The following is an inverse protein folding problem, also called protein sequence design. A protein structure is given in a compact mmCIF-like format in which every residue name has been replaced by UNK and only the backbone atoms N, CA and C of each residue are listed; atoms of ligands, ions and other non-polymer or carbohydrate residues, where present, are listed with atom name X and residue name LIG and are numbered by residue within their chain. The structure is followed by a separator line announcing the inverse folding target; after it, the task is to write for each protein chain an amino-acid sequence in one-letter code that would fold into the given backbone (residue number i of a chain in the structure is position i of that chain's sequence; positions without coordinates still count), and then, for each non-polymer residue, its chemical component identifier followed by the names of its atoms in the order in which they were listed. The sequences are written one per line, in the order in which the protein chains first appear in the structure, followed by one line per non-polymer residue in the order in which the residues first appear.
data_IF_829550164369
#
_entry.id   IF_829550164369
#
_cell.length_a   1.000
_cell.length_b   1.000
_cell.length_c   1.000
_cell.angle_alpha   90.00
_cell.angle_beta   90.00
_cell.angle_gamma   90.00
#
_symmetry.space_group_name_H-M   'P 1'
#
loop_
_entity.id
_entity.type
_entity.pdbx_description
1 polymer ?
#
# COMPACT_ATOMS: atom_id res chain seq x y z
N UNK A 1 34.91 -2.68 62.07
CA UNK A 1 33.89 -3.33 61.16
C UNK A 1 33.12 -2.09 60.65
N UNK A 2 33.03 -2.26 59.07
CA UNK A 2 32.69 -1.20 58.32
C UNK A 2 33.30 -0.09 58.05
N UNK A 3 33.91 0.62 57.04
CA UNK A 3 33.75 0.47 55.57
C UNK A 3 33.15 2.43 55.51
N UNK A 4 33.88 3.40 54.80
CA UNK A 4 33.61 4.34 54.48
C UNK A 4 33.09 4.67 52.99
N UNK A 5 31.69 5.33 53.06
CA UNK A 5 30.86 5.81 51.97
C UNK A 5 31.43 7.11 51.42
N UNK A 6 31.53 6.11 50.29
CA UNK A 6 32.16 6.92 48.76
C UNK A 6 30.94 7.92 47.99
N UNK A 7 30.39 9.26 48.04
CA UNK A 7 29.64 9.79 46.99
C UNK A 7 30.23 9.70 45.93
N UNK A 8 30.34 8.84 44.99
CA UNK A 8 30.83 8.82 43.48
C UNK A 8 29.41 9.00 42.76
N UNK A 9 28.57 9.93 42.12
CA UNK A 9 28.20 9.98 40.79
C UNK A 9 27.48 11.07 40.67
N UNK A 10 27.92 12.29 40.94
CA UNK A 10 27.66 13.74 39.97
C UNK A 10 28.40 13.52 38.86
N UNK A 11 27.45 12.74 37.90
CA UNK A 11 28.06 13.10 36.56
C UNK A 11 26.92 13.96 35.87
N UNK A 12 27.00 15.39 36.41
CA UNK A 12 26.14 16.18 34.90
C UNK A 12 27.96 16.45 34.39
N UNK A 13 27.57 15.65 32.94
CA UNK A 13 28.60 16.17 32.08
C UNK A 13 27.17 16.87 31.45
N UNK A 14 27.09 18.23 31.31
CA UNK A 14 26.38 18.87 30.09
C UNK A 14 26.99 18.69 28.95
N UNK A 15 26.75 17.96 28.14
CA UNK A 15 27.03 17.81 26.88
C UNK A 15 25.28 17.41 26.01
N UNK A 16 24.45 18.64 26.19
CA UNK A 16 23.19 18.64 25.41
C UNK A 16 23.32 18.94 24.02
N UNK A 17 23.93 17.52 23.64
CA UNK A 17 23.24 17.19 21.79
C UNK A 17 22.01 17.05 21.06
N UNK A 18 21.96 18.36 21.11
CA UNK A 18 20.84 18.82 20.47
C UNK A 18 21.00 18.90 18.75
N UNK A 19 20.56 17.60 18.76
CA UNK A 19 19.86 16.88 16.84
C UNK A 19 19.23 17.98 17.21
N UNK A 20 19.18 18.82 15.94
CA UNK A 20 18.31 19.78 15.63
C UNK A 20 17.58 18.94 14.75
N UNK A 21 17.14 17.59 14.92
CA UNK A 21 16.57 17.05 13.86
C UNK A 21 15.31 16.26 15.16
N UNK A 22 14.38 16.73 15.36
CA UNK A 22 13.22 16.00 16.74
C UNK A 22 12.84 14.70 16.60
N UNK A 23 14.25 13.60 16.80
CA UNK A 23 14.05 12.47 16.68
C UNK A 23 13.28 11.71 18.03
N UNK A 24 12.68 10.74 17.54
CA UNK A 24 11.75 10.08 19.16
C UNK A 24 12.02 8.48 19.08
N UNK A 25 12.95 8.21 17.93
CA UNK A 25 12.70 6.79 17.81
C UNK A 25 13.97 6.68 17.54
N UNK A 26 14.84 5.06 18.16
CA UNK A 26 16.45 4.75 17.52
C UNK A 26 16.50 4.62 16.55
N UNK A 27 15.33 4.63 15.17
CA UNK A 27 15.61 4.31 13.73
C UNK A 27 16.25 5.26 13.10
N UNK A 28 15.05 6.97 13.96
CA UNK A 28 16.29 7.91 13.48
C UNK A 28 17.02 8.29 14.03
N UNK A 29 18.10 7.96 14.81
CA UNK A 29 19.33 8.05 15.44
C UNK A 29 20.39 7.64 14.24
N UNK A 30 19.93 6.43 13.46
CA UNK A 30 20.80 5.82 12.54
C UNK A 30 20.74 7.09 11.18
N UNK A 31 19.62 7.20 10.94
CA UNK A 31 19.42 8.21 9.97
C UNK A 31 19.99 9.85 10.58
N UNK A 32 20.28 10.36 12.14
CA UNK A 32 21.03 11.37 12.34
C UNK A 32 22.70 11.17 12.16
N UNK A 33 22.83 9.67 12.35
CA UNK A 33 24.44 9.51 12.52
C UNK A 33 24.97 9.54 11.17
N UNK A 34 24.12 8.48 10.22
CA UNK A 34 24.68 9.25 8.53
C UNK A 34 24.79 10.97 7.86
N UNK A 35 23.89 11.67 8.80
CA UNK A 35 24.04 12.74 8.35
C UNK A 35 24.79 13.68 8.76
N UNK A 36 25.54 13.86 9.97
CA UNK A 36 26.89 14.50 10.39
C UNK A 36 28.19 13.95 10.06
N UNK A 37 27.96 12.80 8.87
CA UNK A 37 29.31 12.78 8.17
C UNK A 37 29.21 13.29 6.78
N UNK A 38 28.22 13.37 6.05
CA UNK A 38 28.41 13.62 4.76
C UNK A 38 27.99 15.29 5.20
N UNK A 39 28.29 15.83 4.71
CA UNK A 39 28.91 17.39 5.09
C UNK A 39 27.23 18.17 3.88
N UNK A 40 26.51 17.76 3.61
CA UNK A 40 25.24 18.00 3.50
C UNK A 40 24.32 18.15 4.39
N UNK A 41 23.06 18.79 4.23
CA UNK A 41 21.88 18.87 5.08
C UNK A 41 21.16 17.97 5.23
N UNK A 42 20.56 17.54 6.26
CA UNK A 42 19.69 16.35 6.26
C UNK A 42 19.07 15.59 5.07
N UNK A 43 18.06 17.59 4.86
CA UNK A 43 16.83 17.53 4.01
C UNK A 43 17.50 17.08 2.29
N UNK A 44 18.78 17.16 1.90
CA UNK A 44 19.38 16.38 0.75
C UNK A 44 19.80 15.25 0.51
N UNK A 45 20.42 14.27 1.98
CA UNK A 45 20.19 13.08 2.01
C UNK A 45 19.09 11.91 2.21
N UNK A 46 17.87 12.48 2.68
CA UNK A 46 16.46 12.49 2.55
C UNK A 46 15.75 12.58 0.91
N UNK A 47 16.33 13.38 0.59
CA UNK A 47 15.79 13.63 -1.32
C UNK A 47 16.55 12.72 -2.19
N UNK A 48 17.55 12.37 -1.90
CA UNK A 48 18.71 11.57 -2.87
C UNK A 48 18.20 10.14 -3.01
N UNK A 49 17.82 9.45 -2.12
CA UNK A 49 17.53 8.71 -1.71
C UNK A 49 15.74 8.07 -1.73
N UNK A 50 14.87 9.21 -1.77
CA UNK A 50 13.92 9.16 -1.58
C UNK A 50 12.21 9.20 -2.84
N UNK A 51 13.33 9.32 -4.13
CA UNK A 51 12.90 9.26 -5.83
C UNK A 51 12.33 8.62 -6.33
N UNK A 52 12.90 7.25 -5.82
CA UNK A 52 12.69 6.27 -7.03
C UNK A 52 11.98 4.67 -5.87
N UNK A 53 11.47 4.18 -7.27
CA UNK A 53 10.92 2.79 -6.70
C UNK A 53 12.10 1.54 -5.98
N UNK A 54 11.77 0.78 -4.99
CA UNK A 54 13.04 0.08 -4.59
C UNK A 54 13.91 -0.89 -5.95
N UNK A 55 14.85 -1.33 -6.09
CA UNK A 55 15.34 -1.64 -7.15
C UNK A 55 15.34 -2.86 -6.64
N UNK A 56 15.13 -3.93 -5.18
CA UNK A 56 14.98 -5.03 -5.07
C UNK A 56 13.90 -5.47 -4.56
N UNK A 57 13.27 -6.53 -4.84
CA UNK A 57 11.76 -6.78 -4.28
C UNK A 57 11.84 -7.03 -2.83
N UNK A 58 11.40 -6.72 -1.86
CA UNK A 58 10.81 -7.34 -0.67
C UNK A 58 10.11 -8.43 -0.04
N UNK A 59 9.32 -8.61 -1.28
CA UNK A 59 8.33 -9.55 -1.80
C UNK A 59 8.29 -10.69 -2.57
N UNK A 60 9.42 -11.47 -2.78
CA UNK A 60 10.17 -11.69 -4.18
C UNK A 60 8.79 -13.29 -4.73
N UNK A 61 8.03 -13.27 -4.09
CA UNK A 61 7.41 -14.59 -4.53
C UNK A 61 5.88 -14.38 -4.46
N UNK A 62 5.69 -12.45 -4.23
CA UNK A 62 4.37 -12.37 -4.35
C UNK A 62 3.80 -12.40 -5.34
N UNK A 63 2.40 -13.36 -5.25
CA UNK A 63 1.15 -13.11 -5.98
C UNK A 63 0.96 -11.50 -6.63
N UNK A 64 0.16 -11.48 -7.79
CA UNK A 64 -0.46 -10.60 -8.14
C UNK A 64 -1.42 -10.03 -7.17
N UNK A 65 -1.96 -10.86 -6.60
CA UNK A 65 -3.21 -10.44 -5.73
C UNK A 65 -2.48 -10.21 -4.37
N UNK A 66 -1.29 -10.83 -3.81
CA UNK A 66 -1.06 -10.09 -2.52
C UNK A 66 -0.11 -8.74 -2.56
N UNK A 67 0.59 -8.18 -3.81
CA UNK A 67 0.84 -6.97 -4.35
C UNK A 67 -0.22 -6.13 -4.43
N UNK A 68 -1.42 -6.45 -5.11
CA UNK A 68 -2.44 -5.65 -5.47
C UNK A 68 -3.42 -5.02 -4.09
N UNK A 69 -3.49 -6.32 -3.22
CA UNK A 69 -3.91 -6.00 -1.71
C UNK A 69 -3.19 -5.32 -0.88
N UNK A 70 -1.82 -4.90 -0.84
CA UNK A 70 -0.62 -4.41 0.05
C UNK A 70 -0.82 -2.97 -0.54
N UNK A 71 -1.24 -2.71 -1.64
CA UNK A 71 -1.29 -1.39 -2.82
C UNK A 71 -2.29 -0.74 -2.28
N UNK A 72 -3.55 -1.68 -2.25
CA UNK A 72 -5.14 -1.03 -1.92
C UNK A 72 -4.84 -0.88 -0.21
N UNK A 73 -3.98 -0.84 0.60
CA UNK A 73 -4.01 -0.81 2.06
C UNK A 73 -3.42 0.56 2.29
N UNK A 74 -2.20 0.70 1.33
CA UNK A 74 -1.46 1.39 1.33
C UNK A 74 -2.20 2.83 1.01
N UNK A 75 -3.13 2.91 -0.25
CA UNK A 75 -4.20 3.94 -1.19
C UNK A 75 -5.34 3.79 0.47
N UNK A 76 -5.66 3.14 0.98
CA UNK A 76 -6.63 3.04 2.10
C UNK A 76 -6.23 4.53 3.04
N UNK A 77 -4.97 3.95 3.45
CA UNK A 77 -4.14 4.80 4.64
C UNK A 77 -3.48 6.15 4.42
N UNK A 78 -2.85 6.14 3.45
CA UNK A 78 -2.59 7.57 2.65
C UNK A 78 -3.33 8.51 2.42
N UNK A 79 -5.16 8.15 2.23
CA UNK A 79 -6.79 9.23 2.12
C UNK A 79 -6.30 9.83 3.89
N UNK A 80 -5.47 9.39 5.24
CA UNK A 80 -5.59 10.29 6.13
C UNK A 80 -4.58 11.63 6.17
N UNK A 81 -3.59 11.13 5.32
CA UNK A 81 -2.44 12.21 5.21
C UNK A 81 -2.49 13.47 4.74
N UNK A 82 -1.73 14.90 5.88
CA UNK A 82 -2.14 16.00 4.57
C UNK A 82 -2.03 16.60 3.67
N UNK A 83 -1.14 15.55 2.57
CA UNK A 83 -0.64 15.48 1.46
C UNK A 83 -1.09 13.82 0.96
N UNK A 84 -2.47 13.61 0.41
CA UNK A 84 -2.42 12.10 0.55
C UNK A 84 -1.77 11.60 -0.95
N UNK A 85 -1.80 12.71 -1.85
CA UNK A 85 -0.73 11.94 -2.93
C UNK A 85 0.59 11.92 -3.21
N UNK A 86 0.99 12.79 -2.39
CA UNK A 86 2.90 12.43 -1.47
C UNK A 86 2.78 11.75 -1.04
N UNK A 87 1.74 11.24 0.08
CA UNK A 87 2.53 10.25 1.31
C UNK A 87 1.86 9.06 0.11
N UNK A 88 0.66 8.82 -0.66
CA UNK A 88 0.84 7.38 -1.35
C UNK A 88 1.96 7.11 -2.47
N UNK A 89 2.01 8.46 -3.05
CA UNK A 89 3.30 7.91 -4.18
C UNK A 89 4.71 7.47 -3.43
N UNK A 90 5.03 8.34 -2.38
CA UNK A 90 5.68 7.65 -0.82
C UNK A 90 6.14 6.23 -0.88
N UNK A 91 4.82 5.90 -0.30
CA UNK A 91 4.79 4.82 0.70
C UNK A 91 4.99 3.61 -0.73
N UNK A 92 4.11 4.07 -1.57
CA UNK A 92 4.19 2.95 -3.09
C UNK A 92 5.92 2.42 -3.50
N UNK A 93 6.62 3.65 -3.86
CA UNK A 93 8.00 3.44 -3.73
C UNK A 93 8.63 2.90 -3.07
N UNK A 94 8.74 3.08 -2.05
CA UNK A 94 9.07 2.69 -0.77
C UNK A 94 8.74 0.93 -0.18
N UNK A 95 7.93 0.79 -0.68
CA UNK A 95 7.32 -0.47 -0.48
C UNK A 95 7.45 -1.68 -1.66
N UNK A 96 7.58 -1.15 -3.13
CA UNK A 96 7.68 -1.85 -4.37
C UNK A 96 8.70 -1.40 -5.25
N UNK A 97 9.16 -2.14 -5.98
CA UNK A 97 9.77 -2.00 -7.32
C UNK A 97 8.77 -1.46 -8.47
N UNK A 98 9.49 -1.32 -9.29
CA UNK A 98 8.41 -0.19 -10.58
C UNK A 98 7.77 -2.25 -11.28
N UNK A 99 7.97 -2.61 -11.17
CA UNK A 99 7.47 -3.94 -11.90
C UNK A 99 6.56 -4.48 -10.50
N UNK A 100 6.63 -4.40 -9.31
CA UNK A 100 5.33 -5.23 -8.70
C UNK A 100 4.00 -4.47 -8.49
N UNK A 101 4.53 -2.68 -8.41
CA UNK A 101 3.32 -2.19 -8.82
C UNK A 101 3.09 -1.60 -10.10
N UNK A 102 3.65 -2.35 -11.09
CA UNK A 102 2.70 -2.08 -12.10
C UNK A 102 2.16 -3.56 -12.11
N UNK A 103 1.99 -4.44 -11.80
CA UNK A 103 1.46 -5.93 -12.03
C UNK A 103 0.41 -5.92 -10.70
N UNK A 104 0.54 -4.80 -9.54
CA UNK A 104 -0.59 -4.39 -8.73
C UNK A 104 -1.45 -3.76 -9.58
N UNK A 105 -1.30 -2.41 -10.16
CA UNK A 105 -2.02 -1.70 -11.23
C UNK A 105 -3.00 -2.98 -11.99
N UNK A 106 -2.16 -3.79 -12.68
CA UNK A 106 -2.72 -4.39 -13.93
C UNK A 106 -3.90 -5.71 -13.16
N UNK A 107 -3.45 -6.05 -11.66
CA UNK A 107 -4.34 -6.67 -11.26
C UNK A 107 -5.95 -5.69 -10.98
N UNK A 108 -5.27 -5.15 -10.20
CA UNK A 108 -6.79 -3.93 -9.85
C UNK A 108 -7.45 -3.77 -11.09
N UNK A 109 -7.23 -3.02 -12.20
CA UNK A 109 -7.70 -2.54 -13.26
C UNK A 109 -8.47 -4.34 -13.77
N UNK A 110 -7.72 -5.24 -13.63
CA UNK A 110 -8.43 -6.49 -14.58
C UNK A 110 -9.56 -6.65 -13.30
N UNK A 111 -9.99 -6.56 -12.03
CA UNK A 111 -11.09 -6.96 -11.39
C UNK A 111 -11.98 -5.74 -11.38
N UNK A 112 -12.14 -4.59 -12.68
CA UNK A 112 -12.99 -3.56 -12.93
C UNK A 112 -13.83 -4.58 -13.97
N UNK A 113 -15.34 -4.86 -14.00
CA UNK A 113 -16.24 -5.17 -14.88
C UNK A 113 -16.06 -3.90 -16.12
N UNK A 114 -15.98 -4.33 -17.06
CA UNK A 114 -15.42 -3.98 -18.36
C UNK A 114 -16.91 -3.32 -19.27
N UNK A 115 -17.86 -2.69 -18.58
CA UNK A 115 -19.46 -2.21 -18.60
C UNK A 115 -19.65 -1.54 -19.78
N UNK A 116 -18.57 -1.33 -20.43
CA UNK A 116 -18.59 -0.05 -21.73
C UNK A 116 -18.37 -0.61 -23.11
N UNK A 117 -17.35 -2.13 -23.05
CA UNK A 117 -17.32 -3.24 -23.95
C UNK A 117 -18.76 -3.77 -23.90
N UNK A 118 -19.14 -4.20 -23.01
CA UNK A 118 -19.92 -5.01 -22.63
C UNK A 118 -21.40 -4.58 -23.77
N UNK A 119 -21.25 -2.86 -23.18
CA UNK A 119 -22.68 -2.31 -23.69
C UNK A 119 -22.10 -2.17 -25.29
N UNK A 120 -20.98 -2.12 -25.79
CA UNK A 120 -20.67 -2.25 -27.37
C UNK A 120 -21.10 -3.21 -28.36
N UNK A 121 -20.51 -4.80 -26.97
CA UNK A 121 -21.08 -5.86 -27.55
C UNK A 121 -22.65 -6.09 -27.77
N UNK A 122 -23.54 -5.55 -26.84
CA UNK A 122 -24.94 -5.65 -27.05
C UNK A 122 -25.59 -4.45 -28.18
N UNK A 123 -25.03 -3.18 -28.51
CA UNK A 123 -25.12 -2.68 -29.69
C UNK A 123 -24.85 -3.33 -30.97
N UNK A 124 -23.70 -4.13 -30.79
CA UNK A 124 -23.50 -4.57 -32.60
C UNK A 124 -24.24 -5.89 -32.57
N UNK A 125 -24.94 -6.69 -31.27
CA UNK A 125 -25.60 -7.79 -31.60
C UNK A 125 -27.10 -7.85 -32.04
N UNK A 126 -27.74 -6.48 -31.77
CA UNK A 126 -28.89 -5.86 -32.99
C UNK A 126 -30.02 -6.61 -32.23
N UNK A 127 -30.34 -7.13 -33.33
CA UNK A 127 -31.74 -8.60 -33.42
C UNK A 127 -31.17 -9.68 -33.58
N UNK A 128 -29.83 -9.95 -32.89
CA UNK A 128 -28.74 -11.21 -32.55
C UNK A 128 -29.72 -12.18 -32.01
N UNK A 129 -29.18 -13.76 -32.81
CA UNK A 129 -30.38 -14.55 -31.59
C UNK A 129 -30.17 -15.18 -30.28
N UNK A 130 -31.57 -15.24 -29.85
CA UNK A 130 -31.64 -15.43 -28.90
C UNK A 130 -30.50 -15.77 -27.52
N UNK A 131 -29.75 -16.85 -28.09
CA UNK A 131 -28.88 -17.20 -27.02
C UNK A 131 -27.73 -16.25 -26.72
N UNK A 132 -27.02 -15.00 -27.87
CA UNK A 132 -26.61 -14.14 -27.36
C UNK A 132 -26.55 -12.99 -26.37
N UNK A 133 -28.19 -12.85 -26.71
CA UNK A 133 -28.93 -11.68 -25.36
C UNK A 133 -29.30 -12.44 -24.44
N UNK A 134 -29.28 -13.97 -24.33
CA UNK A 134 -29.39 -14.52 -23.33
C UNK A 134 -27.86 -14.36 -22.64
N UNK A 135 -27.00 -15.00 -23.23
CA UNK A 135 -25.57 -15.43 -22.37
C UNK A 135 -25.07 -13.58 -21.69
N UNK A 136 -25.54 -12.19 -22.73
CA UNK A 136 -25.44 -11.21 -22.07
C UNK A 136 -26.07 -11.08 -21.03
N UNK A 137 -27.16 -11.04 -21.04
CA UNK A 137 -28.08 -11.22 -19.30
C UNK A 137 -27.57 -12.00 -18.62
N UNK A 138 -26.97 -12.92 -18.53
CA UNK A 138 -26.35 -14.03 -17.75
C UNK A 138 -25.11 -13.49 -17.47
N UNK A 139 -23.97 -12.94 -17.95
CA UNK A 139 -23.04 -11.95 -17.21
C UNK A 139 -23.63 -10.96 -16.97
N UNK A 140 -24.49 -10.03 -16.98
CA UNK A 140 -24.81 -8.95 -16.35
C UNK A 140 -25.20 -9.22 -14.84
N UNK A 141 -25.74 -10.37 -14.67
CA UNK A 141 -26.48 -10.86 -13.49
C UNK A 141 -25.31 -11.99 -12.53
N UNK A 142 -24.65 -12.64 -13.49
CA UNK A 142 -23.47 -13.35 -12.86
C UNK A 142 -22.71 -11.73 -11.85
N UNK A 143 -22.05 -10.66 -12.68
CA UNK A 143 -21.40 -9.14 -12.47
C UNK A 143 -22.29 -8.94 -10.76
N UNK A 144 -23.57 -8.57 -10.95
CA UNK A 144 -24.33 -8.36 -10.28
C UNK A 144 -24.14 -8.29 -8.49
N UNK A 145 -24.19 -10.37 -9.07
CA UNK A 145 -24.12 -11.38 -7.81
C UNK A 145 -22.71 -10.93 -7.23
N UNK A 146 -21.68 -10.81 -7.98
CA UNK A 146 -20.37 -10.59 -7.73
C UNK A 146 -19.94 -9.45 -6.83
N UNK A 147 -21.05 -8.45 -7.26
CA UNK A 147 -20.42 -7.29 -6.47
C UNK A 147 -21.39 -6.96 -5.27
N UNK A 148 -22.44 -7.75 -5.26
CA UNK A 148 -23.16 -7.85 -3.93
C UNK A 148 -22.14 -8.62 -2.80
N UNK A 149 -21.54 -9.77 -3.37
CA UNK A 149 -20.34 -11.01 -2.59
C UNK A 149 -19.57 -9.82 -2.65
N UNK A 150 -18.87 -8.63 -2.82
CA UNK A 150 -17.72 -7.92 -2.62
C UNK A 150 -18.30 -6.91 -1.78
N UNK A 151 -19.35 -6.37 -1.75
CA UNK A 151 -19.90 -5.43 -0.80
C UNK A 151 -20.37 -6.05 0.42
N UNK A 152 -20.48 -7.34 0.56
CA UNK A 152 -20.61 -7.81 1.70
C UNK A 152 -19.48 -7.78 2.33
N UNK A 153 -18.12 -8.22 1.82
CA UNK A 153 -16.75 -8.23 2.16
C UNK A 153 -16.58 -7.01 2.08
N UNK A 154 -16.71 -5.90 1.76
CA UNK A 154 -16.46 -4.78 2.19
C UNK A 154 -16.91 -4.20 3.84
N UNK A 155 -18.16 -4.53 4.21
CA UNK A 155 -19.06 -4.86 5.56
C UNK A 155 -19.14 -5.56 5.87
N UNK A 156 -18.15 -6.47 5.92
CA UNK A 156 -17.93 -7.45 6.86
C UNK A 156 -17.19 -7.93 7.94
N UNK A 157 -17.16 -8.61 9.23
CA UNK A 157 -16.44 -9.20 10.09
C UNK A 157 -15.05 -9.33 10.10
N UNK A 158 -13.88 -9.13 10.84
CA UNK A 158 -12.95 -9.42 10.18
C UNK A 158 -11.45 -10.58 10.12
N UNK A 159 -12.59 -11.39 10.31
CA UNK A 159 -11.63 -13.13 10.63
C UNK A 159 -11.75 -14.02 9.14
N UNK A 160 -12.71 -14.15 8.36
CA UNK A 160 -13.05 -14.49 7.13
C UNK A 160 -12.86 -13.84 5.54
N UNK A 161 -12.69 -12.59 5.90
CA UNK A 161 -12.57 -12.09 4.81
C UNK A 161 -11.28 -11.57 3.61
N UNK A 162 -10.33 -11.79 4.53
CA UNK A 162 -9.12 -12.26 3.33
C UNK A 162 -8.80 -13.39 2.63
N UNK A 163 -8.80 -14.66 3.71
CA UNK A 163 -9.77 -15.85 2.90
C UNK A 163 -10.48 -15.56 1.73
N UNK A 164 -11.57 -15.69 1.64
CA UNK A 164 -12.44 -15.51 1.04
C UNK A 164 -12.50 -14.53 -0.17
N UNK A 165 -12.01 -13.26 0.16
CA UNK A 165 -11.28 -11.94 -1.22
C UNK A 165 -10.19 -12.92 -2.05
N UNK A 166 -9.42 -13.26 -1.21
CA UNK A 166 -8.36 -14.16 -1.41
C UNK A 166 -8.77 -15.66 -3.01
N UNK A 167 -9.73 -16.08 -2.42
CA UNK A 167 -10.41 -17.63 -2.92
C UNK A 167 -11.48 -16.89 -4.51
N UNK A 168 -11.91 -15.44 -4.29
CA UNK A 168 -12.64 -15.33 -5.61
C UNK A 168 -11.55 -13.97 -6.35
N UNK A 169 -10.47 -14.12 -6.01
CA UNK A 169 -9.35 -13.32 -6.94
C UNK A 169 -10.03 -11.23 -6.51
N UNK A 170 -10.82 -11.29 -5.11
CA UNK A 170 -11.27 -9.89 -4.58
C UNK A 170 -10.13 -9.21 -3.86
N UNK A 171 -9.93 -7.83 -4.17
CA UNK A 171 -8.80 -7.11 -3.54
C UNK A 171 -10.37 -6.09 -2.62
N UNK A 172 -9.96 -6.28 -1.38
CA UNK A 172 -10.87 -5.48 -0.57
C UNK A 172 -10.79 -3.98 -0.73
N UNK A 173 -11.47 -2.82 -0.86
CA UNK A 173 -11.01 -1.79 -0.66
C UNK A 173 -10.64 -1.38 -2.21
N UNK A 174 -10.53 -1.95 -3.18
CA UNK A 174 -9.93 -1.61 -4.39
C UNK A 174 -11.60 -0.81 -5.50
N UNK A 175 -12.62 -1.17 -5.07
CA UNK A 175 -13.37 -0.06 -5.78
C UNK A 175 -13.49 1.36 -5.23
N UNK A 176 -13.54 2.43 -5.91
CA UNK A 176 -13.37 3.91 -5.97
C UNK A 176 -14.63 4.02 -5.74
#
# INVERSE_FOLDING_TARGET
MTHPDNPAATRHTDTEWSCRCGARNPEQAEVCRNCERASGTCADLNRGTRTGFREHSALPDATDWELAYLASEIRRSARYSDDPHADLDWRLRRTFTTAEAARADAYLRAGIHDTGRLAEIEARLGDATGDAAWLVRQLKAAWARLDEAKDRLDGGSLVARNHLASAIGYVPYSRR
#
